data_IF_616075883084
#
_entry.id   IF_616075883084
#
_cell.length_a   1.000
_cell.length_b   1.000
_cell.length_c   1.000
_cell.angle_alpha   90.00
_cell.angle_beta   90.00
_cell.angle_gamma   90.00
#
_symmetry.space_group_name_H-M   'P 1'
#
loop_
_entity.id
_entity.type
_entity.pdbx_description
1 polymer ?
#
# COMPACT_ATOMS: atom_id res chain seq x y z
N UNK A 1 -13.09 59.78 -0.51
CA UNK A 1 -13.36 58.77 -1.61
C UNK A 1 -12.64 57.15 -0.48
N UNK A 2 -12.86 57.47 0.58
CA UNK A 2 -11.87 56.15 1.52
C UNK A 2 -12.98 54.92 1.56
N UNK A 3 -14.05 54.80 1.11
CA UNK A 3 -14.82 53.99 1.23
C UNK A 3 -14.65 52.87 0.24
N UNK A 4 -13.87 53.06 -0.95
CA UNK A 4 -14.22 51.89 -1.26
C UNK A 4 -12.69 50.96 -1.69
N UNK A 5 -11.50 51.24 -0.69
CA UNK A 5 -10.72 50.63 -0.52
C UNK A 5 -11.23 49.86 0.83
N UNK A 6 -12.05 49.39 1.81
CA UNK A 6 -12.28 48.49 2.33
C UNK A 6 -12.72 47.68 2.38
N UNK A 7 -13.84 47.69 1.35
CA UNK A 7 -14.27 46.26 0.59
C UNK A 7 -13.64 45.26 -0.48
N UNK A 8 -12.99 46.25 -1.04
CA UNK A 8 -11.30 45.42 -2.28
C UNK A 8 -10.82 44.68 -1.17
N UNK A 9 -10.47 45.10 0.22
CA UNK A 9 -9.44 45.02 1.42
C UNK A 9 -10.07 42.95 2.19
N UNK A 10 -11.28 43.04 1.80
CA UNK A 10 -12.16 42.41 2.51
C UNK A 10 -12.79 41.30 1.41
N UNK A 11 -12.73 41.18 0.53
CA UNK A 11 -13.20 40.18 -0.52
C UNK A 11 -11.48 39.72 -1.31
N UNK A 12 -10.65 40.28 -0.51
CA UNK A 12 -9.00 39.88 -1.21
C UNK A 12 -8.46 38.93 0.15
N UNK A 13 -8.79 39.10 1.53
CA UNK A 13 -8.72 38.51 2.35
C UNK A 13 -9.49 37.33 2.39
N UNK A 14 -10.68 37.06 2.18
CA UNK A 14 -11.87 36.05 2.06
C UNK A 14 -11.05 35.37 1.33
N UNK A 15 -10.69 35.30 0.18
CA UNK A 15 -9.79 35.26 -1.18
C UNK A 15 -8.80 34.05 -0.59
N UNK A 16 -7.58 34.68 -0.08
CA UNK A 16 -6.73 34.46 0.63
C UNK A 16 -6.93 33.63 1.35
N UNK A 17 -8.13 33.65 2.84
CA UNK A 17 -8.32 32.20 3.59
C UNK A 17 -9.10 31.49 2.74
N UNK A 18 -9.34 31.37 1.68
CA UNK A 18 -10.27 30.50 0.97
C UNK A 18 -9.11 29.43 0.25
N UNK A 19 -8.00 30.20 -0.35
CA UNK A 19 -6.89 29.41 -0.73
C UNK A 19 -5.99 28.84 0.22
N UNK A 20 -5.67 29.61 1.75
CA UNK A 20 -5.15 28.77 2.38
C UNK A 20 -5.97 27.37 2.98
N UNK A 21 -7.44 27.50 3.02
CA UNK A 21 -8.26 26.38 3.26
C UNK A 21 -7.87 25.39 2.29
N UNK A 22 -8.62 25.78 1.10
CA UNK A 22 -7.88 25.24 -0.38
C UNK A 22 -6.70 23.90 -0.15
N UNK A 23 -5.61 25.05 0.30
CA UNK A 23 -4.68 23.96 0.44
C UNK A 23 -4.03 23.11 1.68
N UNK A 24 -4.51 23.12 2.74
CA UNK A 24 -4.69 22.40 4.06
C UNK A 24 -5.39 21.05 3.48
N UNK A 25 -6.69 21.38 3.19
CA UNK A 25 -7.44 20.17 2.38
C UNK A 25 -7.03 19.39 1.58
N UNK A 26 -6.22 20.35 0.37
CA UNK A 26 -5.49 19.32 -0.52
C UNK A 26 -3.81 18.37 -0.12
N UNK A 27 -3.59 18.69 1.24
CA UNK A 27 -2.35 18.22 1.23
C UNK A 27 -2.29 16.54 2.12
N UNK A 28 -3.98 16.23 2.49
CA UNK A 28 -3.73 15.12 3.12
C UNK A 28 -4.48 13.66 2.27
N UNK A 29 -3.54 13.12 0.90
CA UNK A 29 -3.53 12.24 0.57
C UNK A 29 -2.76 11.11 1.36
N UNK A 30 -3.06 10.52 1.92
CA UNK A 30 -2.42 9.34 2.68
C UNK A 30 -2.41 8.15 1.57
N UNK A 31 -1.57 8.01 0.63
CA UNK A 31 -1.21 7.02 -0.20
C UNK A 31 -1.21 5.57 1.02
N UNK A 32 -2.25 4.32 0.16
CA UNK A 32 -2.00 3.45 0.36
C UNK A 32 -1.20 2.53 -0.14
N UNK A 33 0.09 2.00 0.60
CA UNK A 33 1.17 1.19 -1.08
C UNK A 33 0.42 0.14 -1.05
N UNK A 34 0.64 0.24 -2.63
CA UNK A 34 -0.33 -0.84 -3.51
C UNK A 34 0.56 -1.79 -4.59
N UNK A 35 0.91 -2.88 -4.62
CA UNK A 35 1.87 -3.78 -5.65
C UNK A 35 1.24 -4.49 -6.70
N UNK A 36 0.95 -5.08 -7.39
CA UNK A 36 0.58 -6.08 -8.15
C UNK A 36 1.99 -7.14 -8.76
N UNK A 37 1.70 -8.82 -8.27
CA UNK A 37 2.47 -9.78 -8.99
C UNK A 37 1.23 -10.81 -9.40
N UNK A 38 2.28 -11.12 -10.80
CA UNK A 38 1.16 -12.42 -11.12
C UNK A 38 1.08 -13.80 -10.22
N UNK A 39 -0.33 -14.31 -10.52
CA UNK A 39 0.26 -15.56 -9.92
C UNK A 39 0.63 -16.68 -10.01
N UNK A 40 1.18 -18.03 -9.70
CA UNK A 40 1.71 -18.97 -10.23
C UNK A 40 3.56 -18.73 -10.58
N UNK A 41 3.88 -17.51 -9.54
CA UNK A 41 5.18 -17.17 -9.31
C UNK A 41 6.18 -18.08 -8.39
N UNK A 42 7.21 -18.07 -8.94
CA UNK A 42 8.03 -18.69 -8.30
C UNK A 42 8.75 -17.99 -6.54
N UNK A 43 8.75 -18.59 -5.68
CA UNK A 43 9.04 -18.50 -4.16
C UNK A 43 10.79 -18.00 -4.59
N UNK A 44 10.63 -16.68 -3.66
CA UNK A 44 11.60 -15.81 -3.57
C UNK A 44 11.67 -14.97 -4.64
N UNK A 45 10.63 -14.30 -5.69
CA UNK A 45 10.16 -13.62 -6.75
C UNK A 45 10.38 -12.44 -5.95
N UNK A 46 11.28 -11.34 -6.43
CA UNK A 46 10.87 -9.72 -5.22
C UNK A 46 9.02 -9.01 -6.38
N UNK A 47 8.33 -8.68 -5.39
CA UNK A 47 7.17 -7.63 -5.36
C UNK A 47 7.30 -6.31 -5.76
N UNK A 48 7.82 -5.29 -4.64
CA UNK A 48 8.46 -4.67 -4.55
C UNK A 48 9.17 -3.89 -2.93
N UNK A 49 9.72 -2.44 -3.28
CA UNK A 49 10.59 -2.25 -1.93
C UNK A 49 9.74 -1.47 -1.17
N UNK A 50 9.46 -2.43 -0.27
CA UNK A 50 8.00 -1.13 1.00
C UNK A 50 8.93 -0.41 1.55
N UNK A 51 10.14 -0.60 1.95
CA UNK A 51 10.90 0.05 2.96
C UNK A 51 11.25 1.77 2.11
N UNK A 52 11.40 1.98 0.79
CA UNK A 52 11.51 3.22 0.23
C UNK A 52 9.84 3.85 -0.23
N UNK A 53 9.16 3.06 0.21
CA UNK A 53 7.54 3.43 -0.22
C UNK A 53 7.03 3.77 0.93
N UNK A 54 7.59 3.43 1.78
CA UNK A 54 6.82 3.84 3.43
C UNK A 54 8.06 4.95 3.95
N UNK A 55 9.13 5.52 3.29
CA UNK A 55 10.35 6.32 3.76
C UNK A 55 11.12 5.95 4.45
N UNK A 56 11.21 4.33 4.66
CA UNK A 56 11.79 3.67 6.14
C UNK A 56 13.54 3.13 5.20
N UNK A 57 14.06 3.30 6.20
CA UNK A 57 15.74 3.16 6.30
C UNK A 57 15.97 1.90 6.41
N UNK A 58 16.80 1.03 5.74
CA UNK A 58 17.18 -0.47 6.14
C UNK A 58 17.82 -0.60 7.50
N UNK A 59 18.51 0.21 8.53
CA UNK A 59 18.84 0.37 9.67
C UNK A 59 17.39 0.33 10.47
N UNK A 60 16.66 1.43 9.95
CA UNK A 60 15.36 1.26 10.86
C UNK A 60 14.44 0.23 11.09
N UNK A 61 14.79 -0.68 9.33
CA UNK A 61 14.05 -1.99 9.48
C UNK A 61 14.60 -3.11 10.42
N UNK A 62 15.44 -3.04 10.69
CA UNK A 62 16.03 -4.16 11.36
C UNK A 62 16.19 -3.90 12.91
N UNK A 63 16.72 -2.57 13.13
CA UNK A 63 16.32 -1.90 14.60
C UNK A 63 15.05 -2.13 15.05
N UNK A 64 14.25 -1.67 14.50
CA UNK A 64 12.98 -1.62 15.16
C UNK A 64 11.47 -3.17 14.64
N UNK A 65 12.46 -3.81 14.25
CA UNK A 65 12.05 -5.25 13.90
C UNK A 65 10.40 -5.40 12.98
N UNK A 66 10.99 -4.75 11.60
CA UNK A 66 9.78 -4.43 10.65
C UNK A 66 9.48 -5.76 10.32
N UNK A 67 8.06 -6.32 10.47
CA UNK A 67 7.54 -7.35 10.20
C UNK A 67 5.96 -7.67 9.62
N UNK A 68 5.75 -8.37 9.00
CA UNK A 68 4.14 -8.63 8.56
C UNK A 68 3.65 -9.90 9.61
N UNK A 69 2.27 -9.11 9.93
CA UNK A 69 0.96 -9.89 10.69
C UNK A 69 0.61 -10.71 9.80
N UNK A 70 0.61 -11.95 9.80
CA UNK A 70 -0.37 -12.95 9.59
C UNK A 70 -0.93 -13.88 10.44
N UNK A 71 -2.38 -13.80 10.15
CA UNK A 71 -3.78 -15.19 11.06
C UNK A 71 -2.88 -16.80 10.54
N UNK A 72 -2.62 -16.72 9.47
CA UNK A 72 -2.15 -18.12 9.19
C UNK A 72 -1.24 -18.64 9.05
N UNK A 73 -0.73 -19.98 9.57
CA UNK A 73 0.54 -20.56 9.88
C UNK A 73 2.07 -20.52 8.49
N UNK A 74 1.11 -20.34 7.53
CA UNK A 74 1.90 -20.16 5.86
C UNK A 74 1.72 -18.68 5.03
N UNK A 75 1.86 -18.07 5.23
CA UNK A 75 2.14 -16.66 4.95
C UNK A 75 2.73 -16.30 3.00
N UNK A 76 1.96 -16.03 2.68
CA UNK A 76 1.88 -16.04 0.95
C UNK A 76 3.23 -15.00 0.71
N UNK A 77 3.38 -14.44 1.69
CA UNK A 77 4.61 -13.19 1.31
C UNK A 77 5.38 -12.59 2.61
N UNK A 78 6.78 -12.41 2.51
CA UNK A 78 8.08 -12.09 3.58
C UNK A 78 8.59 -10.65 3.31
N UNK A 79 8.93 -10.13 4.45
CA UNK A 79 9.30 -8.85 3.92
C UNK A 79 11.04 -9.28 4.33
N UNK A 80 12.03 -8.90 3.78
CA UNK A 80 13.46 -9.29 4.27
C UNK A 80 13.60 -7.82 5.14
N UNK A 81 14.33 -7.93 5.91
CA UNK A 81 14.70 -6.57 6.91
C UNK A 81 16.02 -6.08 6.37
N UNK A 82 16.65 -6.52 5.69
CA UNK A 82 18.29 -6.90 5.09
C UNK A 82 17.98 -5.66 3.83
N UNK A 83 17.37 -5.64 2.93
CA UNK A 83 17.08 -4.66 1.72
C UNK A 83 15.69 -3.80 1.79
N UNK A 84 14.83 -4.24 2.51
CA UNK A 84 13.60 -4.04 2.69
C UNK A 84 12.44 -4.61 1.81
N UNK A 85 12.71 -5.38 1.43
CA UNK A 85 11.95 -5.61 -0.66
C UNK A 85 10.88 -6.77 0.11
N UNK A 86 9.78 -6.83 -0.33
CA UNK A 86 8.79 -7.85 -0.53
C UNK A 86 8.97 -9.07 -1.54
N UNK A 87 9.16 -9.90 -0.73
CA UNK A 87 9.10 -11.23 -1.07
C UNK A 87 8.02 -12.30 -1.44
N UNK A 88 7.90 -12.84 -2.27
CA UNK A 88 6.87 -14.60 -2.49
C UNK A 88 7.92 -15.19 -1.94
N UNK A 89 6.54 -15.62 -1.12
CA UNK A 89 7.11 -16.64 0.59
C UNK A 89 6.11 -18.28 0.03
N UNK A 90 5.56 -18.42 -0.80
CA UNK A 90 5.19 -19.58 -0.88
C UNK A 90 4.32 -19.32 -2.58
N UNK A 91 4.10 -20.06 -3.63
CA UNK A 91 3.60 -20.46 -4.53
C UNK A 91 2.22 -19.93 -4.41
N UNK A 92 1.66 -18.67 -5.11
CA UNK A 92 -0.13 -18.01 -5.11
C UNK A 92 -0.71 -18.51 -5.95
N UNK A 93 -1.79 -19.63 -5.72
CA UNK A 93 -2.95 -20.00 -6.68
C UNK A 93 -4.04 -19.25 -6.10
N UNK A 94 -5.14 -18.07 -7.64
CA UNK A 94 -5.30 -17.02 -6.77
C UNK A 94 -6.72 -18.52 -6.79
N UNK A 95 -7.22 -19.41 -7.70
CA UNK A 95 -8.66 -20.35 -7.08
C UNK A 95 -8.40 -20.98 -5.46
N UNK A 96 -7.44 -20.97 -5.16
CA UNK A 96 -7.38 -21.22 -3.80
C UNK A 96 -7.73 -20.26 -2.75
N UNK A 97 -7.12 -19.01 -3.14
CA UNK A 97 -7.24 -17.73 -2.29
C UNK A 97 -8.41 -16.86 -2.55
N UNK A 98 -8.63 -17.06 -3.80
CA UNK A 98 -9.78 -15.72 -4.03
C UNK A 98 -10.84 -16.43 -4.37
N UNK A 99 -11.28 -17.71 -4.12
CA UNK A 99 -12.71 -18.32 -4.78
C UNK A 99 -13.25 -17.63 -5.90
N UNK A 100 -11.98 -17.72 -7.37
CA UNK A 100 -12.34 -17.07 -8.28
C UNK A 100 -13.30 -16.04 -8.30
N UNK A 101 -12.92 -14.37 -7.75
CA UNK A 101 -13.26 -13.29 -7.69
C UNK A 101 -12.62 -12.61 -8.74
N UNK A 102 -13.35 -11.93 -9.46
CA UNK A 102 -12.79 -10.96 -10.33
C UNK A 102 -11.66 -10.16 -10.09
N UNK A 103 -11.36 -10.11 -8.60
CA UNK A 103 -10.42 -8.90 -8.34
C UNK A 103 -10.17 -9.45 -7.04
N UNK A 104 -8.24 -10.11 -6.95
CA UNK A 104 -7.73 -10.69 -5.62
C UNK A 104 -7.27 -9.67 -5.14
N UNK A 105 -7.16 -9.65 -4.12
CA UNK A 105 -6.18 -8.26 -3.21
C UNK A 105 -5.90 -9.09 -1.72
N UNK A 106 -4.98 -9.07 -1.91
CA UNK A 106 -4.10 -9.65 -0.14
C UNK A 106 -4.08 -8.54 0.40
N UNK A 107 -4.27 -8.22 1.35
CA UNK A 107 -4.26 -6.90 2.53
C UNK A 107 -2.91 -7.63 3.62
N UNK A 108 -2.13 -7.13 3.64
CA UNK A 108 -1.05 -6.65 4.77
C UNK A 108 -1.00 -6.18 5.47
N UNK A 109 -0.89 -6.57 6.78
CA UNK A 109 -1.08 -5.50 8.10
C UNK A 109 0.69 -5.86 8.72
N UNK A 110 1.33 -4.82 8.12
CA UNK A 110 2.75 -4.68 8.58
C UNK A 110 2.90 -3.70 10.27
N UNK A 111 4.20 -4.25 10.97
CA UNK A 111 4.14 -3.55 12.14
C UNK A 111 5.69 -2.87 12.17
N UNK A 112 5.93 -2.02 12.69
CA UNK A 112 7.15 -1.45 13.36
C UNK A 112 7.02 -1.87 15.17
N UNK A 113 7.94 -1.97 15.41
CA UNK A 113 8.01 -1.81 17.13
C UNK A 113 8.87 -0.25 17.30
N UNK A 114 8.60 -0.05 18.85
CA UNK A 114 9.26 0.67 19.03
C UNK A 114 9.50 2.30 18.80
N UNK A 115 8.44 3.03 18.79
CA UNK A 115 7.13 3.11 18.65
C UNK A 115 6.37 2.26 17.86
N UNK A 116 5.36 1.52 18.30
CA UNK A 116 4.05 0.88 17.53
C UNK A 116 3.54 1.74 16.82
N UNK A 117 3.81 1.16 14.97
CA UNK A 117 3.39 2.00 14.28
C UNK A 117 2.79 0.40 13.20
N UNK A 118 1.95 0.74 12.69
CA UNK A 118 0.84 -0.04 11.33
C UNK A 118 0.80 0.57 9.86
N UNK A 119 1.18 -0.45 9.26
CA UNK A 119 0.93 0.03 7.72
C UNK A 119 0.28 -0.98 7.19
N UNK A 120 -0.77 -0.68 6.31
CA UNK A 120 -1.45 -1.65 5.41
C UNK A 120 -0.87 -1.25 4.29
N UNK A 121 -0.52 -2.59 3.47
CA UNK A 121 -0.24 -2.73 2.37
C UNK A 121 -0.84 -3.53 1.57
N UNK A 122 -1.43 -3.53 -0.04
CA UNK A 122 -2.29 -4.00 -0.55
C UNK A 122 -1.34 -4.78 -1.63
N UNK A 123 -1.94 -5.94 -1.85
CA UNK A 123 -1.21 -7.03 -3.08
C UNK A 123 -1.99 -7.41 -4.02
N UNK A 124 -2.15 -6.59 -4.99
CA UNK A 124 -2.93 -7.47 -6.42
C UNK A 124 -2.35 -8.13 -6.88
N UNK A 125 -3.17 -9.37 -6.98
CA UNK A 125 -2.89 -10.83 -7.30
C UNK A 125 -3.46 -11.36 -8.98
N UNK A 126 -2.48 -11.04 -9.79
CA UNK A 126 -2.83 -10.81 -11.43
C UNK A 126 -2.86 -12.29 -12.06
N UNK A 127 -4.44 -12.73 -12.03
CA UNK A 127 -4.61 -14.07 -13.19
C UNK A 127 -3.63 -14.24 -14.15
N UNK A 128 -3.51 -15.53 -14.04
CA UNK A 128 -2.20 -16.00 -15.47
C UNK A 128 -3.42 -17.00 -16.14
N UNK A 129 -3.99 -17.54 -17.28
CA UNK A 129 -4.57 -18.15 -17.82
C UNK A 129 -3.56 -19.85 -18.20
N UNK A 130 -3.86 -20.37 -17.03
CA UNK A 130 -3.18 -21.58 -16.54
C UNK A 130 -4.14 -22.91 -16.17
N UNK A 131 -5.32 -22.58 -16.06
CA UNK A 131 -6.07 -23.63 -16.28
C UNK A 131 -7.81 -23.84 -17.37
N UNK A 132 -7.26 -25.12 -18.31
CA UNK A 132 -8.31 -24.82 -19.60
C UNK A 132 -9.55 -25.34 -19.27
N UNK A 133 -10.68 -25.21 -20.10
CA UNK A 133 -12.16 -25.65 -19.75
C UNK A 133 -12.27 -27.35 -19.83
N UNK A 134 -13.16 -27.66 -18.90
CA UNK A 134 -13.88 -28.81 -18.66
C UNK A 134 -14.81 -28.97 -19.46
N UNK A 135 -15.25 -29.63 -20.14
CA UNK A 135 -16.60 -30.39 -20.57
C UNK A 135 -17.19 -31.16 -20.20
N UNK A 136 -18.36 -31.28 -19.83
CA UNK A 136 -19.10 -32.80 -19.55
C UNK A 136 -19.66 -33.35 -20.62
N UNK A 137 -20.51 -34.67 -20.87
CA UNK A 137 -20.10 -35.30 -22.01
C UNK A 137 -21.54 -35.36 -21.80
#
# INVERSE_FOLDING_TARGET
>A
MEQRGCLTRRERTQWMVYVMVLVTVCGRVSAQVRYSVAEEVKEGTAVGNIAKDLGLDKTTLKERGYRIVYSSTEPPFRVNQDDGVLYVNRKIDREETCDRSKVCVIELKTVLENPLEVHYVAVDILDVNDHAPIFPE
#
